data_IF_437362360836
#
_entry.id   IF_437362360836
#
_cell.length_a   1.000
_cell.length_b   1.000
_cell.length_c   1.000
_cell.angle_alpha   90.00
_cell.angle_beta   90.00
_cell.angle_gamma   90.00
#
_symmetry.space_group_name_H-M   'P 1'
#
loop_
_entity.id
_entity.type
_entity.pdbx_description
1 polymer ?
#
# COMPACT_ATOMS: atom_id res chain seq x y z
N UNK A 1 15.13 18.50 5.52
CA UNK A 1 15.55 17.61 5.50
C UNK A 1 15.70 16.76 4.20
N UNK A 2 16.47 16.89 3.46
CA UNK A 2 16.43 16.00 2.37
C UNK A 2 17.32 15.07 2.34
N UNK A 3 16.44 13.98 2.26
CA UNK A 3 16.86 12.34 2.16
C UNK A 3 17.15 11.98 0.85
N UNK A 4 17.89 12.37 0.22
CA UNK A 4 18.48 11.98 -0.86
C UNK A 4 19.04 10.32 -0.59
N UNK A 5 17.54 9.64 -0.96
CA UNK A 5 17.45 7.80 -0.61
C UNK A 5 18.10 7.84 -1.93
N UNK A 6 18.88 6.72 -2.58
CA UNK A 6 19.13 6.46 -3.78
C UNK A 6 17.79 5.51 -4.24
N UNK A 7 17.25 5.45 -5.01
CA UNK A 7 16.31 5.20 -6.13
C UNK A 7 16.77 3.87 -6.47
N UNK A 8 16.63 2.89 -5.55
CA UNK A 8 16.82 1.59 -5.69
C UNK A 8 15.92 1.34 -7.49
N UNK A 9 16.68 1.12 -8.29
CA UNK A 9 16.30 0.53 -9.36
C UNK A 9 16.59 -0.98 -9.70
N UNK A 10 15.59 -1.72 -9.69
CA UNK A 10 15.45 -2.90 -9.65
C UNK A 10 16.60 -3.65 -10.88
N UNK A 11 17.49 -4.69 -10.44
CA UNK A 11 18.11 -4.88 -11.51
C UNK A 11 17.05 -5.94 -12.84
N UNK A 12 17.91 -4.92 -14.01
CA UNK A 12 17.25 -4.94 -15.24
C UNK A 12 16.80 -6.61 -15.93
N UNK A 13 17.52 -7.53 -14.88
CA UNK A 13 17.12 -9.36 -15.39
C UNK A 13 16.26 -9.16 -14.91
N UNK A 14 15.89 -8.76 -13.51
CA UNK A 14 14.53 -9.65 -12.67
C UNK A 14 13.26 -9.73 -13.94
N UNK A 15 12.67 -9.55 -14.69
CA UNK A 15 11.31 -9.44 -14.95
C UNK A 15 11.89 -10.21 -16.10
N UNK A 16 12.88 -10.75 -16.39
CA UNK A 16 12.80 -11.95 -17.38
C UNK A 16 13.29 -13.46 -16.85
N UNK A 17 13.16 -13.78 -15.66
CA UNK A 17 13.48 -14.65 -14.94
C UNK A 17 11.94 -15.32 -14.71
N UNK A 18 10.72 -14.26 -14.80
CA UNK A 18 9.48 -14.95 -14.73
C UNK A 18 8.51 -15.57 -15.73
N UNK A 19 8.32 -16.89 -15.40
CA UNK A 19 7.95 -17.92 -16.29
C UNK A 19 6.54 -18.02 -16.63
N UNK A 20 6.32 -16.79 -16.28
CA UNK A 20 4.55 -16.49 -16.61
C UNK A 20 3.35 -17.49 -16.23
N UNK A 21 3.84 -18.43 -15.44
CA UNK A 21 2.96 -19.40 -15.18
C UNK A 21 1.65 -19.34 -13.74
N UNK A 22 1.59 -17.43 -14.16
CA UNK A 22 0.43 -17.03 -13.00
C UNK A 22 -0.09 -17.76 -11.42
N UNK A 23 0.91 -18.49 -11.04
CA UNK A 23 0.54 -19.05 -9.89
C UNK A 23 0.42 -17.83 -8.90
N UNK A 24 1.01 -16.77 -8.89
CA UNK A 24 1.00 -15.56 -8.23
C UNK A 24 -0.68 -14.76 -8.14
N UNK A 25 -1.32 -15.15 -9.83
CA UNK A 25 -2.42 -14.63 -10.13
C UNK A 25 -3.46 -14.92 -9.10
N UNK A 26 -3.43 -16.38 -8.99
CA UNK A 26 -4.25 -17.22 -7.81
C UNK A 26 -4.19 -17.21 -6.61
N UNK A 27 -3.06 -16.41 -6.25
CA UNK A 27 -2.59 -16.39 -4.83
C UNK A 27 -3.02 -15.19 -4.28
N UNK A 28 -3.31 -14.15 -5.11
CA UNK A 28 -3.55 -12.85 -4.82
C UNK A 28 -4.77 -12.47 -4.07
N UNK A 29 -5.03 -12.11 -3.01
CA UNK A 29 -6.29 -11.70 -2.45
C UNK A 29 -6.91 -10.12 -3.08
N UNK A 30 -6.53 -9.36 -3.57
CA UNK A 30 -6.84 -8.29 -4.06
C UNK A 30 -7.23 -8.50 -5.61
N UNK A 31 -6.76 -9.71 -6.61
CA UNK A 31 -7.55 -9.51 -7.86
C UNK A 31 -8.65 -10.54 -7.50
N UNK A 32 -8.82 -11.10 -6.75
CA UNK A 32 -9.71 -12.02 -5.97
C UNK A 32 -11.23 -11.07 -6.16
N UNK A 33 -10.60 -9.99 -5.50
CA UNK A 33 -11.82 -8.93 -4.87
C UNK A 33 -12.32 -8.10 -5.61
N UNK A 34 -11.66 -7.00 -6.64
CA UNK A 34 -11.61 -6.42 -7.67
C UNK A 34 -10.34 -6.64 -8.82
N UNK A 35 -11.49 -6.38 -10.05
CA UNK A 35 -11.25 -6.67 -11.49
C UNK A 35 -10.39 -5.83 -12.04
N UNK A 36 -10.25 -4.13 -10.88
CA UNK A 36 -9.35 -3.19 -11.53
C UNK A 36 -7.67 -3.49 -11.59
N UNK A 37 -7.25 -4.04 -10.17
CA UNK A 37 -6.25 -4.57 -10.07
C UNK A 37 -5.83 -5.69 -10.82
N UNK A 38 -4.85 -5.66 -11.64
CA UNK A 38 -4.46 -6.26 -12.61
C UNK A 38 -3.89 -7.56 -12.44
N UNK A 39 -3.53 -7.82 -11.42
CA UNK A 39 -3.16 -9.28 -10.37
C UNK A 39 -1.19 -8.88 -10.64
N UNK A 40 -0.41 -9.07 -9.34
CA UNK A 40 0.60 -9.31 -9.74
C UNK A 40 2.22 -9.25 -10.45
N UNK A 41 1.42 -10.44 -11.65
CA UNK A 41 2.12 -11.15 -12.37
C UNK A 41 2.41 -9.94 -13.48
N UNK A 42 1.17 -8.76 -14.02
CA UNK A 42 1.05 -7.94 -14.91
C UNK A 42 1.34 -6.57 -14.61
N UNK A 43 1.09 -6.58 -12.77
CA UNK A 43 1.69 -5.28 -12.28
C UNK A 43 3.27 -5.32 -11.61
N UNK A 44 4.02 -6.59 -11.80
CA UNK A 44 5.25 -6.65 -11.65
C UNK A 44 5.80 -6.84 -12.68
N UNK A 45 6.41 -7.95 -12.90
CA UNK A 45 7.21 -8.54 -13.94
C UNK A 45 6.35 -8.36 -15.60
N UNK A 46 5.54 -7.96 -15.55
CA UNK A 46 4.95 -7.87 -17.17
C UNK A 46 5.03 -6.76 -17.18
N UNK A 47 4.60 -5.41 -16.43
CA UNK A 47 4.57 -3.84 -16.40
C UNK A 47 6.35 -3.29 -16.48
N UNK A 48 6.97 -4.54 -15.44
CA UNK A 48 8.43 -3.37 -15.34
C UNK A 48 9.20 -3.85 -16.96
N UNK A 49 8.62 -4.41 -17.89
CA UNK A 49 9.63 -4.44 -19.04
C UNK A 49 8.68 -2.81 -19.65
N UNK A 50 8.15 -2.47 -19.67
CA UNK A 50 7.27 -1.01 -20.07
C UNK A 50 8.17 -0.14 -19.42
N UNK A 51 8.24 -0.13 -18.02
CA UNK A 51 9.08 0.85 -17.60
C UNK A 51 10.29 0.89 -17.64
N UNK A 52 11.02 -0.19 -17.73
CA UNK A 52 12.61 -0.36 -18.72
C UNK A 52 13.23 0.05 -19.52
N UNK A 53 11.69 0.67 -20.52
CA UNK A 53 11.73 1.56 -21.79
C UNK A 53 11.58 2.63 -21.85
N UNK A 54 11.24 3.19 -20.49
CA UNK A 54 10.74 4.84 -20.12
C UNK A 54 9.27 5.36 -20.84
N UNK A 55 8.83 3.73 -21.59
CA UNK A 55 7.51 3.85 -21.66
C UNK A 55 6.59 4.52 -20.82
N UNK A 56 5.46 5.65 -20.80
CA UNK A 56 4.53 5.58 -20.11
C UNK A 56 4.01 4.63 -18.93
N UNK A 57 3.59 4.99 -17.88
CA UNK A 57 3.75 3.81 -16.88
C UNK A 57 2.00 3.09 -16.82
N UNK A 58 1.76 2.34 -17.31
CA UNK A 58 0.53 1.63 -17.08
C UNK A 58 0.01 1.02 -15.95
N UNK A 59 0.74 1.77 -14.96
CA UNK A 59 0.42 1.37 -13.05
C UNK A 59 -1.03 1.86 -12.79
N UNK A 60 -2.07 2.63 -13.57
CA UNK A 60 -2.98 3.38 -12.99
C UNK A 60 -3.84 2.62 -11.72
N UNK A 61 -3.57 1.39 -11.39
CA UNK A 61 -3.95 0.38 -10.63
C UNK A 61 -3.33 -0.16 -9.58
N UNK A 62 -2.06 0.01 -9.46
CA UNK A 62 -0.83 -0.56 -8.85
C UNK A 62 -0.64 -0.05 -7.07
N UNK A 63 -1.62 1.19 -7.10
CA UNK A 63 -2.12 1.39 -5.59
C UNK A 63 -2.69 0.38 -5.02
N UNK A 64 -3.62 -0.08 -5.29
CA UNK A 64 -4.32 -1.22 -4.93
C UNK A 64 -3.42 -2.51 -4.55
N UNK A 65 -2.36 -2.65 -5.16
CA UNK A 65 -1.38 -3.57 -4.40
C UNK A 65 -1.18 -3.51 -2.64
N UNK A 66 -1.49 -4.45 -1.87
CA UNK A 66 -1.34 -4.43 -0.69
C UNK A 66 0.22 -4.59 0.18
N UNK A 67 1.07 -5.13 -0.85
CA UNK A 67 2.29 -5.37 -0.62
C UNK A 67 2.26 -6.89 0.76
N UNK A 68 1.58 -7.62 0.40
CA UNK A 68 1.09 -8.80 1.26
C UNK A 68 2.61 -9.75 0.82
N UNK A 69 3.30 -10.09 -0.11
CA UNK A 69 4.29 -10.99 -0.29
C UNK A 69 3.71 -12.55 -0.76
N UNK A 70 2.38 -12.40 -0.30
CA UNK A 70 1.99 -14.07 -1.19
C UNK A 70 2.66 -14.15 -2.52
N UNK A 71 2.44 -12.97 -3.32
CA UNK A 71 2.78 -13.41 -4.76
C UNK A 71 4.58 -14.01 -4.73
N UNK A 72 5.63 -13.64 -3.97
CA UNK A 72 6.55 -14.17 -3.85
C UNK A 72 6.70 -15.14 -3.25
N UNK A 73 6.12 -16.06 -2.05
CA UNK A 73 6.03 -17.30 -1.16
C UNK A 73 5.47 -18.12 -2.35
N UNK A 74 4.97 -17.70 -3.11
CA UNK A 74 4.45 -18.65 -4.20
C UNK A 74 4.76 -18.95 -5.97
N UNK A 75 6.10 -18.55 -5.93
CA UNK A 75 6.62 -18.22 -7.21
C UNK A 75 7.72 -18.64 -7.62
N UNK A 76 7.48 -20.47 -8.59
CA UNK A 76 8.37 -21.01 -8.42
C UNK A 76 9.74 -20.48 -9.02
N UNK A 77 10.06 -19.35 -9.62
CA UNK A 77 11.03 -18.79 -10.16
C UNK A 77 11.62 -17.66 -8.88
N UNK A 78 11.35 -17.48 -8.23
CA UNK A 78 11.67 -17.31 -7.03
C UNK A 78 11.76 -15.62 -7.32
N UNK A 79 10.82 -14.99 -8.25
CA UNK A 79 10.68 -13.53 -8.71
C UNK A 79 10.26 -12.80 -7.49
N UNK A 80 10.82 -11.29 -7.10
CA UNK A 80 10.39 -10.52 -6.50
C UNK A 80 9.41 -9.47 -6.68
N UNK A 81 8.08 -10.64 -6.76
CA UNK A 81 7.15 -9.42 -7.50
C UNK A 81 6.43 -8.62 -6.80
N UNK A 82 6.29 -8.46 -5.33
CA UNK A 82 6.09 -7.45 -3.82
C UNK A 82 7.63 -6.62 -4.33
N UNK A 83 8.10 -6.31 -4.56
CA UNK A 83 9.11 -5.45 -4.72
C UNK A 83 9.08 -4.80 -5.72
N UNK A 84 9.21 -5.08 -7.18
CA UNK A 84 8.43 -4.55 -8.31
C UNK A 84 7.55 -4.39 -8.28
N UNK A 85 6.53 -4.45 -7.20
CA UNK A 85 5.08 -3.79 -7.26
C UNK A 85 5.24 -2.66 -5.95
N UNK A 86 6.06 -2.96 -5.20
CA UNK A 86 5.90 -1.18 -4.66
C UNK A 86 6.45 -0.26 -4.75
N UNK A 87 8.25 -0.23 -5.85
CA UNK A 87 8.94 0.05 -6.40
C UNK A 87 8.30 0.88 -7.56
N UNK A 88 7.40 0.13 -8.57
CA UNK A 88 6.28 0.84 -9.15
C UNK A 88 4.99 1.65 -8.30
N UNK A 89 4.69 1.07 -7.38
CA UNK A 89 3.79 2.07 -6.28
C UNK A 89 4.60 3.43 -5.98
N UNK A 90 6.25 3.30 -5.38
CA UNK A 90 6.44 4.60 -5.17
C UNK A 90 6.56 5.17 -6.75
N UNK A 91 7.00 5.14 -7.31
CA UNK A 91 6.87 5.94 -8.75
C UNK A 91 5.50 6.32 -8.71
N UNK A 92 4.88 5.45 -9.09
CA UNK A 92 3.41 6.10 -9.46
C UNK A 92 3.02 7.35 -8.55
N UNK A 93 3.11 7.34 -6.73
CA UNK A 93 2.72 8.16 -6.27
C UNK A 93 3.58 9.03 -6.06
N UNK A 94 5.17 9.17 -6.56
CA UNK A 94 5.57 10.24 -6.93
C UNK A 94 5.05 11.22 -8.12
N UNK A 95 4.94 10.50 -9.05
CA UNK A 95 4.53 11.53 -10.83
C UNK A 95 2.83 12.02 -10.06
N UNK A 96 2.20 11.34 -9.89
CA UNK A 96 0.39 11.24 -9.09
C UNK A 96 0.47 12.94 -8.27
N UNK A 97 1.76 13.29 -7.26
CA UNK A 97 1.28 13.55 -6.03
C UNK A 97 0.80 13.13 -4.81
N UNK A 98 1.64 13.34 -3.70
CA UNK A 98 0.89 12.81 -2.73
C UNK A 98 -0.77 13.97 -1.84
N UNK A 99 -1.75 12.99 -1.69
CA UNK A 99 -2.84 13.20 -1.41
C UNK A 99 -2.97 14.06 0.62
N UNK A 100 -3.54 15.00 0.98
CA UNK A 100 -3.90 14.99 2.14
C UNK A 100 -4.06 13.75 2.86
N UNK A 101 -4.64 13.02 2.21
CA UNK A 101 -5.16 11.38 2.99
C UNK A 101 -3.75 10.83 3.22
N UNK A 102 -3.04 10.64 2.44
CA UNK A 102 -2.03 9.73 2.16
C UNK A 102 -0.48 10.71 3.27
N UNK A 103 -0.58 11.89 3.22
CA UNK A 103 0.15 12.61 4.17
C UNK A 103 -0.48 12.52 5.66
N UNK A 104 -1.86 12.70 5.82
CA UNK A 104 -1.93 12.39 6.96
C UNK A 104 -2.27 10.63 7.48
N UNK A 105 -2.32 9.35 6.71
CA UNK A 105 -2.02 8.42 6.91
C UNK A 105 -0.58 7.78 7.57
N UNK A 106 0.38 8.34 6.80
CA UNK A 106 1.65 8.43 6.76
C UNK A 106 2.58 9.33 8.23
N UNK A 107 1.57 9.86 8.81
CA UNK A 107 1.65 10.06 9.86
C UNK A 107 1.34 9.45 11.60
N UNK A 108 0.69 8.47 11.06
CA UNK A 108 -0.11 7.80 11.65
C UNK A 108 0.47 7.35 13.69
N UNK A 109 2.23 7.88 13.49
CA UNK A 109 2.95 7.19 14.99
C UNK A 109 2.39 8.83 16.15
N UNK A 110 2.36 9.93 15.17
CA UNK A 110 2.28 11.08 15.92
C UNK A 110 0.92 11.30 16.35
N UNK A 111 -0.22 10.92 15.03
CA UNK A 111 -1.78 11.24 15.38
C UNK A 111 -2.16 10.39 16.66
N UNK A 112 -1.37 9.37 16.23
CA UNK A 112 -1.50 8.16 17.15
C UNK A 112 -1.41 8.23 18.72
N UNK A 113 -0.25 8.78 19.21
CA UNK A 113 0.34 9.32 20.17
C UNK A 113 -0.43 10.42 20.75
N UNK A 114 -0.75 11.15 20.19
CA UNK A 114 -1.80 12.51 20.52
C UNK A 114 -3.39 11.92 20.91
N UNK A 115 -3.39 11.05 19.96
CA UNK A 115 -5.05 9.69 19.96
C UNK A 115 -5.11 9.10 21.48
N UNK A 116 -4.01 8.71 21.83
CA UNK A 116 -4.13 7.86 22.74
C UNK A 116 -3.59 8.62 24.05
N UNK A 117 -3.07 9.74 23.94
CA UNK A 117 -3.21 10.94 25.62
C UNK A 117 -4.84 11.08 25.67
N UNK A 118 -5.12 11.06 24.44
CA UNK A 118 -6.85 11.60 24.68
C UNK A 118 -8.14 10.76 24.52
N UNK A 119 -7.87 9.05 24.63
CA UNK A 119 -8.77 8.12 24.00
C UNK A 119 -9.50 8.10 25.09
N UNK A 120 -9.85 8.43 26.14
CA UNK A 120 -11.03 9.33 26.38
C UNK A 120 -12.34 9.67 25.93
N UNK A 121 -12.02 10.83 25.04
CA UNK A 121 -12.72 11.55 23.73
C UNK A 121 -12.64 10.97 22.80
N UNK A 122 -11.57 10.48 22.06
CA UNK A 122 -11.21 10.09 20.92
C UNK A 122 -12.10 8.67 20.69
N UNK A 123 -11.77 8.05 21.66
CA UNK A 123 -13.02 6.35 21.12
C UNK A 123 -14.30 6.40 21.22
N UNK A 124 -15.12 7.29 21.69
CA UNK A 124 -16.41 7.19 21.77
C UNK A 124 -16.63 8.62 20.44
N UNK A 125 -15.81 9.28 19.79
CA UNK A 125 -15.86 9.94 18.83
C UNK A 125 -15.85 9.23 17.35
N UNK A 126 -14.77 8.18 17.78
CA UNK A 126 -14.44 7.38 16.30
C UNK A 126 -15.75 6.32 15.84
N UNK A 127 -16.30 6.00 17.62
CA UNK A 127 -17.45 5.06 17.42
C UNK A 127 -18.86 5.84 16.75
N UNK A 128 -18.69 6.91 16.83
CA UNK A 128 -19.98 8.25 16.26
C UNK A 128 -19.94 7.57 14.72
N UNK A 129 -21.65 7.49 14.90
CA UNK A 129 -21.70 7.13 13.00
C UNK A 129 -21.50 8.66 12.34
N UNK A 130 -21.79 9.40 12.92
CA UNK A 130 -21.94 10.94 12.28
C UNK A 130 -20.37 11.35 11.92
N UNK A 131 -19.30 10.99 12.68
CA UNK A 131 -18.15 11.27 12.42
C UNK A 131 -17.01 10.21 11.26
N UNK A 132 -17.81 8.67 11.90
CA UNK A 132 -17.79 7.69 10.65
C UNK A 132 -18.40 8.38 9.32
N UNK A 133 -19.13 8.67 8.88
CA UNK A 133 -19.76 9.44 7.74
C UNK A 133 -18.60 10.54 7.48
N UNK A 134 -18.30 11.17 8.27
CA UNK A 134 -17.67 12.29 7.77
C UNK A 134 -16.34 11.83 7.52
N UNK A 135 -15.12 10.78 8.11
CA UNK A 135 -14.38 10.14 8.05
C UNK A 135 -14.43 9.42 6.49
N UNK A 136 -15.26 9.17 6.09
CA UNK A 136 -15.54 8.21 4.54
C UNK A 136 -15.67 9.43 3.88
N UNK A 137 -16.41 10.43 3.85
CA UNK A 137 -16.81 11.44 2.96
C UNK A 137 -15.36 12.61 2.32
N UNK A 138 -14.51 12.72 3.76
CA UNK A 138 -13.30 13.26 3.53
C UNK A 138 -12.02 12.73 3.45
N UNK A 139 -11.57 11.41 3.69
CA UNK A 139 -10.64 10.31 3.72
C UNK A 139 -10.92 9.25 3.42
N UNK A 140 -12.21 8.99 2.54
CA UNK A 140 -12.15 7.37 1.81
C UNK A 140 -11.86 6.31 3.43
N UNK A 141 -12.34 6.66 4.45
CA UNK A 141 -12.43 5.99 4.77
C UNK A 141 -13.74 5.17 4.87
N UNK A 142 -13.77 3.88 4.81
CA UNK A 142 -15.02 2.99 4.30
C UNK A 142 -16.15 2.72 6.09
N UNK A 143 -16.91 3.80 6.20
CA UNK A 143 -17.51 4.02 7.68
C UNK A 143 -18.31 2.68 8.35
N UNK A 144 -18.25 1.39 7.44
CA UNK A 144 -18.42 -0.05 7.98
C UNK A 144 -17.28 -0.36 8.79
N UNK A 145 -15.91 0.31 8.50
CA UNK A 145 -14.50 -0.42 8.93
C UNK A 145 -14.72 0.13 10.43
N UNK A 146 -14.65 -0.71 11.36
CA UNK A 146 -14.43 -0.74 12.95
C UNK A 146 -12.63 0.01 12.49
N UNK A 147 -12.67 1.35 13.59
CA UNK A 147 -11.42 1.74 14.00
C UNK A 147 -10.76 0.95 15.32
N UNK A 148 -9.38 1.03 15.52
CA UNK A 148 -9.15 0.21 17.08
C UNK A 148 -9.14 1.42 17.80
N UNK A 149 -9.43 0.69 18.78
CA UNK A 149 -9.37 1.85 20.13
C UNK A 149 -8.34 2.24 20.40
N UNK A 150 -8.06 3.16 20.92
CA UNK A 150 -6.63 4.22 21.63
C UNK A 150 -6.64 3.66 23.10
N UNK A 151 -5.35 3.13 23.15
CA UNK A 151 -5.45 3.61 25.15
C UNK A 151 -4.20 4.00 25.44
N UNK A 152 -4.05 4.34 26.87
CA UNK A 152 -3.12 4.90 26.98
C UNK A 152 -2.45 4.09 28.87
N UNK A 153 -1.12 4.26 29.04
CA UNK A 153 0.00 4.35 28.69
C UNK A 153 0.11 3.64 26.88
N UNK A 154 0.83 4.15 25.60
CA UNK A 154 0.65 3.20 24.74
C UNK A 154 1.43 2.16 25.05
N UNK A 155 1.79 1.33 23.94
CA UNK A 155 3.29 0.01 24.10
C UNK A 155 4.44 0.56 24.23
N UNK A 156 4.61 1.43 23.91
CA UNK A 156 6.40 2.38 23.78
C UNK A 156 6.69 2.51 25.03
N UNK A 157 5.12 3.16 25.41
CA UNK A 157 5.50 3.82 27.07
C UNK A 157 5.64 3.06 28.34
N UNK A 158 4.62 1.54 27.79
CA UNK A 158 4.57 0.32 28.78
C UNK A 158 5.94 -0.23 28.44
N UNK A 159 6.47 -0.53 27.32
CA UNK A 159 7.81 -1.25 26.92
C UNK A 159 8.95 -0.77 27.45
#
# INVERSE_FOLDING_TARGET
MSRNEPTRTPPKSLPDVCVRCATCMAACPVSRVTPHFPGPKQAGPGAQRFRSASEASVDDWIELCTACHLCDTVCPAGVPISELNLLAKAKFLDERGRTFRDWLLVRSDWFGELAARFSFIVNPLMSNRAVRWLLDALLRIDRRRELPAYEYPTFRQWF
#
